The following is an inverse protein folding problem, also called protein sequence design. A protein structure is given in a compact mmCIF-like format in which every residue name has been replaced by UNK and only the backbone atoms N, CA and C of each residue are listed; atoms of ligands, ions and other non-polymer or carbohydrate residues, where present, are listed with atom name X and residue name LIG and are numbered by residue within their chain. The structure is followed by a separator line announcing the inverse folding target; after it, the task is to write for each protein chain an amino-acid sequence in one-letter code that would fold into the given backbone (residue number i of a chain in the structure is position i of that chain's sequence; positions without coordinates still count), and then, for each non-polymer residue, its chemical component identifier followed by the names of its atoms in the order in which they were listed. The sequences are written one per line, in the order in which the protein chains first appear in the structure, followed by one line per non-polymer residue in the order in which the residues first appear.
data_IF_629491602683
#
_entry.id   IF_629491602683
#
_cell.length_a   1.000
_cell.length_b   1.000
_cell.length_c   1.000
_cell.angle_alpha   90.00
_cell.angle_beta   90.00
_cell.angle_gamma   90.00
#
_symmetry.space_group_name_H-M   'P 1'
#
loop_
_entity.id
_entity.type
_entity.pdbx_description
1 polymer ?
#
# COMPACT_ATOMS: atom_id res chain seq x y z
N UNK A 1 -6.90 10.75 40.43
CA UNK A 1 -7.14 10.04 41.68
C UNK A 1 -7.04 8.77 41.35
N UNK A 2 -6.24 8.11 42.02
CA UNK A 2 -5.89 6.49 42.09
C UNK A 2 -6.84 5.67 42.74
N UNK A 3 -6.98 4.56 42.15
CA UNK A 3 -7.39 3.29 43.28
C UNK A 3 -6.69 2.35 42.70
N UNK A 4 -6.29 1.72 43.21
CA UNK A 4 -5.51 0.15 43.38
C UNK A 4 -6.23 -0.64 44.20
N UNK A 5 -5.95 -2.27 43.25
CA UNK A 5 -6.78 -2.86 44.84
C UNK A 5 -5.51 -4.48 44.26
N UNK A 6 -4.81 -4.19 45.39
CA UNK A 6 -3.94 -5.28 45.74
C UNK A 6 -5.00 -6.29 46.25
N UNK A 7 -4.41 -8.00 46.00
CA UNK A 7 -5.02 -9.09 46.14
C UNK A 7 -3.90 -9.98 46.94
N UNK A 8 -3.92 -10.04 48.32
CA UNK A 8 -3.49 -10.76 49.34
C UNK A 8 -3.39 -12.78 49.32
N UNK A 9 -2.31 -13.49 49.40
CA UNK A 9 -2.47 -14.50 49.62
C UNK A 9 -2.18 -15.34 50.81
N UNK A 10 -2.55 -16.07 51.35
CA UNK A 10 -2.24 -17.16 52.69
C UNK A 10 -1.11 -17.74 52.60
N UNK A 11 -0.47 -18.22 53.53
CA UNK A 11 0.52 -19.67 53.39
C UNK A 11 -0.03 -20.74 54.06
N UNK A 12 0.59 -21.71 53.90
CA UNK A 12 0.77 -23.28 54.55
C UNK A 12 -0.33 -24.49 53.71
N UNK A 13 0.20 -25.70 53.62
CA UNK A 13 1.41 -26.23 54.48
C UNK A 13 1.47 -27.52 53.23
N UNK A 14 2.76 -28.43 54.01
CA UNK A 14 3.36 -30.14 53.68
C UNK A 14 2.68 -30.46 52.49
N UNK A 15 3.49 -31.39 51.57
CA UNK A 15 4.70 -31.89 51.94
C UNK A 15 4.41 -33.56 51.64
N UNK A 16 4.98 -33.93 50.28
CA UNK A 16 4.96 -35.29 49.82
C UNK A 16 6.04 -35.43 48.81
N UNK A 17 6.99 -36.00 48.82
CA UNK A 17 8.65 -36.43 48.25
C UNK A 17 8.12 -37.51 47.40
N UNK A 18 8.71 -37.62 46.03
CA UNK A 18 9.15 -38.69 45.07
C UNK A 18 10.66 -38.76 44.25
N UNK A 19 10.86 -40.32 44.33
CA UNK A 19 11.87 -40.90 44.45
C UNK A 19 13.02 -40.03 43.17
N UNK A 20 14.43 -40.92 43.58
CA UNK A 20 15.29 -40.21 42.74
C UNK A 20 15.04 -41.27 41.38
N UNK A 21 15.57 -41.06 40.88
CA UNK A 21 16.24 -41.45 39.59
C UNK A 21 17.72 -41.17 39.05
N UNK A 22 18.58 -42.27 39.05
CA UNK A 22 19.38 -42.67 38.30
C UNK A 22 19.53 -41.40 37.16
N UNK A 23 20.61 -40.55 36.57
CA UNK A 23 20.50 -40.00 35.55
C UNK A 23 22.19 -40.31 35.24
N UNK A 24 22.32 -41.34 34.01
CA UNK A 24 23.91 -41.82 33.12
C UNK A 24 24.23 -40.30 32.98
N UNK A 25 25.88 -40.89 32.65
CA UNK A 25 26.77 -39.60 32.63
C UNK A 25 26.65 -38.88 31.05
N UNK A 26 26.80 -38.13 30.32
CA UNK A 26 26.39 -37.50 29.36
C UNK A 26 27.90 -37.79 28.10
N UNK A 27 27.26 -37.81 27.11
CA UNK A 27 27.80 -38.14 25.72
C UNK A 27 28.37 -36.92 25.04
N UNK A 28 29.61 -36.76 25.10
CA UNK A 28 30.19 -35.65 24.49
C UNK A 28 30.04 -35.88 22.63
N UNK A 29 28.86 -35.20 22.08
CA UNK A 29 28.86 -34.91 20.96
C UNK A 29 29.77 -34.03 20.62
N UNK A 30 31.21 -34.50 19.75
CA UNK A 30 31.65 -33.92 18.60
C UNK A 30 31.16 -33.02 17.39
N UNK A 31 30.61 -31.53 17.55
CA UNK A 31 30.30 -30.74 16.47
C UNK A 31 31.12 -31.00 15.55
N UNK A 32 30.33 -31.31 14.22
CA UNK A 32 31.22 -30.99 12.70
C UNK A 32 31.28 -29.67 12.38
N UNK A 33 32.56 -29.26 11.98
CA UNK A 33 32.01 -27.64 11.11
C UNK A 33 31.54 -27.60 10.25
N UNK A 34 30.17 -26.40 10.15
CA UNK A 34 29.25 -26.15 9.21
C UNK A 34 29.89 -25.38 8.32
N UNK A 35 30.52 -25.89 6.70
CA UNK A 35 31.10 -25.56 5.59
C UNK A 35 29.96 -24.12 5.33
N UNK A 36 30.84 -23.40 5.55
CA UNK A 36 30.52 -21.95 4.98
C UNK A 36 30.38 -21.61 3.78
N UNK A 37 29.13 -21.29 3.11
CA UNK A 37 29.31 -21.17 1.16
C UNK A 37 29.63 -20.17 1.27
N UNK A 38 30.66 -20.43 0.01
CA UNK A 38 31.44 -18.77 -0.31
C UNK A 38 30.22 -18.04 -1.12
N UNK A 39 30.13 -16.87 -0.84
CA UNK A 39 29.10 -15.73 -1.65
C UNK A 39 29.96 -15.98 -2.88
N UNK A 40 29.83 -15.88 -3.75
CA UNK A 40 30.20 -15.74 -5.22
C UNK A 40 29.03 -14.53 -5.40
N UNK A 41 29.98 -13.22 -5.62
CA UNK A 41 29.27 -11.89 -6.01
C UNK A 41 28.86 -11.95 -7.17
N UNK A 42 27.95 -12.47 -7.30
CA UNK A 42 27.30 -11.68 -8.70
C UNK A 42 27.15 -10.35 -8.70
N UNK A 43 27.37 -9.57 -8.84
CA UNK A 43 27.49 -7.83 -9.41
C UNK A 43 26.29 -7.50 -10.03
N UNK A 44 24.79 -7.56 -9.24
CA UNK A 44 23.57 -7.31 -10.04
C UNK A 44 23.52 -5.72 -9.38
N UNK A 45 24.34 -4.91 -10.89
CA UNK A 45 24.24 -3.57 -10.94
C UNK A 45 22.58 -3.50 -11.05
N UNK A 46 21.74 -2.92 -10.27
CA UNK A 46 20.73 -2.80 -10.57
C UNK A 46 20.58 -1.04 -10.38
N UNK A 47 20.46 -0.20 -11.66
CA UNK A 47 20.79 1.01 -11.29
C UNK A 47 19.14 1.24 -11.28
N UNK A 48 19.31 1.82 -9.61
CA UNK A 48 18.61 2.69 -8.83
C UNK A 48 18.14 4.33 -9.89
N UNK A 49 17.16 4.15 -10.67
CA UNK A 49 17.53 5.76 -11.06
C UNK A 49 18.06 6.43 -10.48
N UNK A 50 18.95 7.84 -10.41
CA UNK A 50 19.52 8.42 -10.09
C UNK A 50 18.57 9.50 -10.11
N UNK A 51 17.32 9.70 -9.62
CA UNK A 51 16.64 11.02 -9.56
C UNK A 51 16.14 11.22 -8.48
N UNK A 52 16.78 11.55 -7.68
CA UNK A 52 16.89 12.66 -6.19
C UNK A 52 15.49 13.32 -6.70
N UNK A 53 14.90 13.13 -5.73
CA UNK A 53 13.29 14.12 -5.80
C UNK A 53 14.16 15.30 -5.03
N UNK A 54 14.38 16.56 -5.47
CA UNK A 54 15.06 17.34 -4.58
C UNK A 54 13.99 18.33 -3.76
N UNK A 55 14.28 18.40 -2.42
CA UNK A 55 13.26 19.27 -1.70
C UNK A 55 14.14 20.40 -2.03
N UNK A 56 12.15 21.27 -2.08
CA UNK A 56 12.32 22.66 -2.19
C UNK A 56 11.56 23.53 -0.88
N UNK A 57 12.38 24.43 -0.40
CA UNK A 57 11.35 25.18 0.96
C UNK A 57 10.42 25.96 0.15
N UNK A 58 10.53 26.30 -0.86
CA UNK A 58 9.81 26.91 -1.37
C UNK A 58 8.89 26.20 -2.84
N UNK A 59 7.75 26.44 -3.15
CA UNK A 59 6.80 26.00 -3.84
C UNK A 59 7.67 25.17 -5.16
N UNK A 60 7.70 24.40 -5.21
CA UNK A 60 8.63 23.52 -6.83
C UNK A 60 7.99 24.33 -7.72
N UNK A 61 8.59 24.40 -8.98
CA UNK A 61 8.56 24.78 -10.32
C UNK A 61 7.63 23.61 -10.80
N UNK A 62 6.49 23.80 -11.77
CA UNK A 62 5.77 22.54 -11.85
C UNK A 62 4.90 23.27 -12.94
N UNK A 63 5.54 23.44 -13.93
CA UNK A 63 4.92 23.86 -15.11
C UNK A 63 3.72 23.22 -16.18
N UNK A 64 4.12 21.88 -15.82
CA UNK A 64 2.86 21.01 -16.30
C UNK A 64 1.78 20.49 -15.75
N UNK A 65 2.25 20.42 -14.02
CA UNK A 65 1.39 19.87 -13.30
C UNK A 65 0.07 21.08 -12.91
N UNK A 66 0.91 22.47 -13.08
CA UNK A 66 -0.23 23.77 -12.86
C UNK A 66 -1.25 23.66 -14.58
N UNK A 67 -1.01 23.02 -15.69
CA UNK A 67 -2.09 22.68 -16.40
C UNK A 67 -3.21 21.54 -16.42
N UNK A 68 -2.73 21.02 -15.07
CA UNK A 68 -3.95 19.90 -14.57
C UNK A 68 -4.46 20.12 -13.75
N UNK A 69 -5.65 20.21 -13.90
CA UNK A 69 -6.52 20.35 -12.51
C UNK A 69 -7.31 19.50 -12.48
N UNK A 70 -7.40 18.26 -13.72
CA UNK A 70 -8.30 17.22 -13.69
C UNK A 70 -7.90 15.75 -14.55
N UNK A 71 -8.34 14.64 -14.28
CA UNK A 71 -8.12 13.47 -15.09
C UNK A 71 -8.45 13.79 -16.58
N UNK A 72 -9.04 14.73 -17.11
CA UNK A 72 -9.14 15.17 -18.24
C UNK A 72 -8.19 15.78 -19.06
N UNK A 73 -7.48 16.52 -18.85
CA UNK A 73 -6.51 17.46 -18.94
C UNK A 73 -5.04 16.75 -19.13
N UNK A 74 -5.19 15.35 -18.85
CA UNK A 74 -4.24 14.11 -19.02
C UNK A 74 -4.09 13.61 -20.23
N UNK A 75 -5.68 13.69 -20.83
CA UNK A 75 -5.77 12.75 -22.18
C UNK A 75 -4.30 13.16 -23.48
N UNK A 76 -4.23 13.98 -23.42
CA UNK A 76 -3.40 14.42 -24.96
C UNK A 76 -2.07 14.29 -24.56
N UNK A 77 -1.47 14.05 -23.19
CA UNK A 77 -0.24 13.93 -22.69
C UNK A 77 0.47 13.07 -23.31
N UNK A 78 1.99 13.41 -24.00
CA UNK A 78 2.58 12.35 -24.68
C UNK A 78 2.99 11.25 -23.28
N UNK A 79 3.39 10.20 -23.61
CA UNK A 79 4.12 9.77 -22.24
C UNK A 79 5.69 10.31 -21.86
N UNK A 80 6.35 11.29 -22.71
CA UNK A 80 7.17 12.23 -22.04
C UNK A 80 6.88 12.98 -21.23
N UNK A 81 5.54 13.32 -21.68
CA UNK A 81 4.53 14.15 -20.40
C UNK A 81 3.97 13.75 -19.63
N UNK A 82 3.50 12.56 -19.29
CA UNK A 82 3.32 11.67 -18.13
C UNK A 82 4.23 11.79 -17.29
N UNK A 83 5.76 11.28 -17.59
CA UNK A 83 6.79 10.98 -16.77
C UNK A 83 6.85 12.67 -16.37
N UNK A 84 7.32 13.22 -16.79
CA UNK A 84 7.20 14.96 -16.06
C UNK A 84 6.43 15.13 -15.28
N UNK A 85 5.13 14.95 -15.51
CA UNK A 85 3.98 14.81 -14.86
C UNK A 85 3.98 14.71 -13.30
N UNK A 86 4.65 13.17 -13.81
CA UNK A 86 5.03 12.15 -12.37
C UNK A 86 5.69 13.18 -11.60
N UNK A 87 6.76 13.39 -12.12
CA UNK A 87 7.93 13.96 -12.08
C UNK A 87 7.57 15.52 -10.39
N UNK A 88 6.97 16.11 -11.41
CA UNK A 88 6.70 17.40 -10.80
C UNK A 88 5.39 17.08 -9.46
N UNK A 89 4.62 16.54 -9.68
CA UNK A 89 3.89 15.77 -9.16
C UNK A 89 4.60 15.12 -7.47
N UNK A 90 5.33 14.67 -7.58
CA UNK A 90 6.56 13.94 -6.84
C UNK A 90 6.65 15.21 -6.11
N UNK A 91 7.24 16.09 -6.35
CA UNK A 91 7.56 17.14 -5.80
C UNK A 91 6.57 17.77 -5.31
N UNK A 92 5.76 18.43 -5.92
CA UNK A 92 4.29 18.74 -5.35
C UNK A 92 4.12 18.25 -3.50
N UNK A 93 4.01 16.88 -4.04
CA UNK A 93 3.58 16.08 -2.85
C UNK A 93 4.35 16.04 -1.42
N UNK A 94 5.96 16.20 -1.73
CA UNK A 94 7.24 16.55 -0.74
C UNK A 94 6.36 18.14 -0.15
N UNK A 95 6.69 18.81 -1.19
CA UNK A 95 6.27 20.24 -0.57
C UNK A 95 5.02 20.27 0.67
N UNK A 96 3.89 19.72 -0.01
CA UNK A 96 2.85 20.23 0.63
C UNK A 96 2.85 19.36 2.29
N UNK A 97 3.22 18.04 1.89
CA UNK A 97 3.51 16.69 2.97
C UNK A 97 4.59 17.02 4.20
N UNK A 98 5.31 17.89 3.95
CA UNK A 98 6.51 18.19 4.48
C UNK A 98 5.99 19.78 5.34
N UNK A 99 5.25 20.06 4.91
CA UNK A 99 4.33 21.16 6.38
C UNK A 99 2.95 21.09 6.66
N UNK A 100 2.63 19.76 6.30
CA UNK A 100 0.77 19.53 7.02
C UNK A 100 1.89 18.19 7.31
N UNK A 101 2.73 17.36 7.32
CA UNK A 101 2.55 16.04 7.90
C UNK A 101 1.70 15.38 7.43
N UNK A 102 1.88 14.32 7.56
CA UNK A 102 1.01 12.53 7.32
C UNK A 102 1.09 11.71 6.69
N UNK A 103 1.39 11.07 5.45
CA UNK A 103 1.83 9.78 4.70
C UNK A 103 2.40 10.00 3.37
N UNK A 104 3.35 10.51 3.43
CA UNK A 104 4.40 10.42 2.44
C UNK A 104 4.90 9.23 2.13
N UNK A 105 5.43 8.32 2.38
CA UNK A 105 6.02 7.26 2.27
C UNK A 105 4.90 6.25 1.09
N UNK A 106 3.60 6.43 1.52
CA UNK A 106 3.06 5.62 1.20
C UNK A 106 2.26 6.24 -0.26
N UNK A 107 2.19 7.74 -0.31
CA UNK A 107 1.82 8.54 -1.02
C UNK A 107 3.22 8.65 -2.54
N UNK A 108 4.21 8.64 -2.36
CA UNK A 108 5.15 8.71 -3.33
C UNK A 108 5.24 7.70 -4.08
N UNK A 109 5.35 6.28 -2.97
CA UNK A 109 5.10 5.15 -3.89
C UNK A 109 3.93 4.54 -4.83
N UNK A 110 2.91 5.64 -5.35
CA UNK A 110 2.18 5.44 -5.99
C UNK A 110 1.55 6.80 -7.29
N UNK A 111 2.44 7.78 -7.15
CA UNK A 111 2.98 8.90 -7.72
C UNK A 111 2.76 8.57 -9.33
N UNK A 112 2.96 7.22 -9.88
CA UNK A 112 2.91 6.94 -11.28
C UNK A 112 1.84 6.31 -11.45
N UNK A 113 1.58 5.31 -10.71
CA UNK A 113 0.26 4.50 -10.32
C UNK A 113 -0.87 5.34 -10.82
N UNK A 114 -0.85 6.76 -9.97
CA UNK A 114 -2.15 7.21 -9.87
C UNK A 114 -2.13 7.91 -11.02
N UNK A 115 -1.15 8.53 -11.81
CA UNK A 115 -0.90 9.25 -13.51
C UNK A 115 -1.48 8.50 -14.08
N UNK A 116 -0.89 7.40 -14.46
CA UNK A 116 -1.68 6.11 -15.35
C UNK A 116 -2.91 6.00 -15.07
N UNK A 117 -3.47 5.27 -13.81
CA UNK A 117 -5.05 4.96 -13.53
C UNK A 117 -5.34 6.44 -14.02
N UNK A 118 -5.48 7.79 -13.85
CA UNK A 118 -6.39 8.74 -14.15
C UNK A 118 -6.01 8.95 -15.80
N UNK A 119 -5.06 8.59 -16.63
CA UNK A 119 -4.48 9.16 -17.57
C UNK A 119 -5.56 7.88 -18.17
N UNK A 120 -5.48 6.40 -18.30
CA UNK A 120 -6.12 5.35 -18.67
C UNK A 120 -7.76 5.48 -18.53
N UNK A 121 -8.15 5.59 -17.26
CA UNK A 121 -9.52 5.62 -16.98
C UNK A 121 -10.12 7.05 -16.82
N UNK A 122 -11.52 6.83 -17.33
CA UNK A 122 -12.22 8.37 -17.59
C UNK A 122 -13.39 8.35 -15.79
N UNK A 123 -12.31 8.92 -15.10
CA UNK A 123 -13.00 8.85 -13.66
C UNK A 123 -13.28 10.67 -13.90
N UNK A 124 -14.71 10.70 -13.09
CA UNK A 124 -15.31 9.78 -12.01
C UNK A 124 -16.49 8.95 -12.26
N UNK A 125 -16.43 8.73 -13.93
CA UNK A 125 -17.53 7.75 -14.80
C UNK A 125 -17.07 6.13 -13.93
N UNK A 126 -16.31 5.87 -14.41
CA UNK A 126 -14.96 5.01 -13.89
C UNK A 126 -15.12 4.88 -12.52
N UNK A 127 -14.82 4.24 -11.80
CA UNK A 127 -15.07 4.38 -10.10
C UNK A 127 -13.48 3.54 -9.84
N UNK A 128 -12.85 4.34 -9.01
CA UNK A 128 -11.32 4.17 -8.50
C UNK A 128 -11.77 4.54 -6.90
N UNK A 129 -11.02 3.07 -6.31
CA UNK A 129 -11.03 3.10 -4.73
C UNK A 129 -9.63 2.82 -4.44
N UNK A 130 -9.28 3.16 -3.21
CA UNK A 130 -7.65 3.71 -2.88
C UNK A 130 -8.39 2.67 -1.52
N UNK A 131 -7.21 1.97 -1.46
CA UNK A 131 -7.70 1.23 0.24
C UNK A 131 -6.92 1.43 0.82
N UNK A 132 -7.43 1.90 2.47
CA UNK A 132 -7.43 2.84 3.57
C UNK A 132 -6.95 4.31 3.13
N UNK A 133 -6.59 4.67 1.51
CA UNK A 133 -7.11 6.17 1.36
C UNK A 133 -5.38 6.87 1.50
N UNK A 134 -4.56 6.19 2.50
CA UNK A 134 -3.20 7.11 3.11
C UNK A 134 -2.08 7.48 1.75
N UNK A 135 -2.22 6.65 0.81
CA UNK A 135 -1.66 6.67 -0.02
C UNK A 135 -2.24 7.51 -1.43
N UNK A 136 -3.64 8.14 -1.34
CA UNK A 136 -4.42 9.04 -1.89
C UNK A 136 -3.72 10.50 -2.54
N UNK A 137 -2.93 10.81 -2.06
CA UNK A 137 -2.43 12.25 -2.07
C UNK A 137 -2.28 12.53 -3.73
N UNK A 138 -1.65 12.06 -4.34
CA UNK A 138 -1.70 11.85 -5.68
C UNK A 138 -2.78 12.40 -6.60
N UNK A 139 -3.63 11.37 -5.76
CA UNK A 139 -5.30 10.84 -6.61
C UNK A 139 -6.02 12.49 -6.44
N UNK A 140 -5.48 13.13 -5.25
CA UNK A 140 -6.47 14.21 -4.24
C UNK A 140 -5.83 15.71 -5.30
N UNK A 141 -4.76 16.02 -5.54
CA UNK A 141 -4.18 16.51 -6.41
C UNK A 141 -4.38 17.06 -7.92
N UNK A 142 -4.42 15.74 -8.80
CA UNK A 142 -5.11 15.35 -10.00
C UNK A 142 -6.44 15.20 -10.25
N UNK A 143 -7.11 15.76 -9.06
CA UNK A 143 -8.87 15.48 -8.83
C UNK A 143 -9.42 17.00 -8.22
N UNK A 144 -8.72 18.22 -9.01
CA UNK A 144 -9.01 19.22 -8.48
C UNK A 144 -9.21 20.00 -6.82
N UNK A 145 -7.76 19.20 -5.94
CA UNK A 145 -7.67 19.44 -4.93
C UNK A 145 -6.16 20.09 -4.36
N UNK A 146 -5.48 20.52 -5.82
CA UNK A 146 -4.27 20.64 -5.33
C UNK A 146 -4.31 21.94 -4.76
N UNK A 147 -4.89 22.90 -4.41
CA UNK A 147 -4.84 24.38 -3.72
C UNK A 147 -5.36 24.07 -2.22
N UNK A 148 -5.73 23.09 -2.09
CA UNK A 148 -6.34 22.55 -0.71
C UNK A 148 -5.35 21.84 0.30
N UNK A 149 -4.60 21.04 -0.51
CA UNK A 149 -3.45 20.56 0.06
C UNK A 149 -3.01 21.46 1.45
N UNK A 150 -2.73 22.49 1.69
CA UNK A 150 -2.33 22.96 2.97
C UNK A 150 -3.19 23.14 3.80
N UNK A 151 -4.33 22.53 3.76
CA UNK A 151 -5.57 22.27 5.12
C UNK A 151 -5.56 21.10 5.00
N UNK A 152 -4.68 19.92 4.65
CA UNK A 152 -4.73 18.51 4.81
C UNK A 152 -4.95 18.19 6.51
N UNK A 153 -5.67 17.25 6.85
CA UNK A 153 -5.79 17.01 8.11
C UNK A 153 -5.97 17.84 9.35
N UNK A 154 -6.13 18.70 8.60
CA UNK A 154 -6.89 20.02 9.69
C UNK A 154 -8.26 20.07 10.10
N UNK A 155 -8.86 20.72 10.66
CA UNK A 155 -10.42 20.69 11.10
C UNK A 155 -10.69 21.86 10.06
N UNK A 156 -11.98 21.35 9.45
CA UNK A 156 -12.72 21.68 8.31
C UNK A 156 -11.53 21.71 6.90
N UNK A 157 -10.55 21.33 6.68
CA UNK A 157 -9.68 20.99 5.57
C UNK A 157 -9.87 19.72 4.92
N UNK A 158 -8.87 19.25 4.04
CA UNK A 158 -8.97 17.77 3.24
C UNK A 158 -8.83 16.91 4.34
N UNK A 159 -9.93 15.80 4.43
CA UNK A 159 -8.92 14.09 4.67
C UNK A 159 -7.79 14.29 4.39
N UNK A 160 -7.20 13.34 5.34
CA UNK A 160 -6.33 12.28 5.14
C UNK A 160 -6.29 11.45 4.37
N UNK A 161 -7.78 10.72 4.07
CA UNK A 161 -7.87 9.67 3.11
C UNK A 161 -9.01 10.21 2.38
N UNK A 162 -9.19 9.19 1.21
CA UNK A 162 -10.33 9.47 0.27
C UNK A 162 -11.40 9.42 1.45
N UNK A 163 -12.59 10.65 0.85
CA UNK A 163 -13.59 11.09 1.11
C UNK A 163 -15.23 11.07 0.82
N UNK A 164 -15.92 10.62 0.62
CA UNK A 164 -17.14 10.59 -0.47
C UNK A 164 -17.71 11.80 -0.57
N UNK A 165 -17.92 12.57 0.75
CA UNK A 165 -18.56 14.02 0.78
C UNK A 165 -17.11 15.12 0.37
N UNK A 166 -16.40 14.56 0.11
CA UNK A 166 -14.85 15.62 -0.32
C UNK A 166 -14.97 16.00 -2.09
N UNK A 167 -14.97 14.64 -2.25
CA UNK A 167 -15.13 15.06 -4.09
C UNK A 167 -15.60 13.71 -5.00
N UNK A 168 -16.45 13.92 -6.20
CA UNK A 168 -17.01 12.88 -6.75
C UNK A 168 -15.97 12.11 -7.12
N UNK A 169 -14.64 12.24 -7.39
CA UNK A 169 -13.60 11.34 -7.62
C UNK A 169 -13.57 9.89 -6.42
N UNK A 170 -13.58 10.37 -4.82
CA UNK A 170 -13.57 9.59 -4.12
C UNK A 170 -15.13 8.78 -3.97
N UNK A 171 -14.57 7.54 -4.89
CA UNK A 171 -15.97 7.10 -5.60
C UNK A 171 -16.36 6.25 -3.60
N UNK A 172 -15.50 5.64 -2.83
CA UNK A 172 -15.79 5.19 -1.59
C UNK A 172 -14.79 5.68 -0.19
N UNK A 173 -15.37 5.75 0.71
CA UNK A 173 -14.98 6.72 1.73
C UNK A 173 -13.85 5.34 2.60
N UNK A 174 -12.49 5.34 2.64
CA UNK A 174 -11.92 4.80 3.48
C UNK A 174 -11.23 5.19 4.68
N UNK A 175 -10.50 4.28 5.73
CA UNK A 175 -9.49 4.64 6.66
C UNK A 175 -9.10 3.32 7.52
N UNK A 176 -10.15 2.36 7.82
CA UNK A 176 -9.91 1.04 7.79
C UNK A 176 -9.26 0.39 6.41
N UNK A 177 -8.48 -0.48 6.43
CA UNK A 177 -7.60 -1.64 5.32
C UNK A 177 -8.90 -2.32 4.84
N UNK A 178 -8.80 -3.15 3.71
CA UNK A 178 -8.97 -4.60 3.44
C UNK A 178 -10.82 -4.36 2.69
N UNK A 179 -11.09 -3.14 3.13
CA UNK A 179 -12.60 -2.43 2.62
C UNK A 179 -12.67 -2.11 1.12
N UNK A 180 -11.89 -2.27 -0.41
CA UNK A 180 -11.97 -1.82 -1.32
C UNK A 180 -12.60 -2.92 -2.23
N UNK A 181 -12.06 -4.21 -2.23
CA UNK A 181 -12.13 -4.92 -3.11
C UNK A 181 -13.94 -5.96 -2.70
N UNK A 182 -14.04 -5.98 -1.82
CA UNK A 182 -15.84 -5.85 -1.16
C UNK A 182 -16.56 -5.25 -1.92
N UNK A 183 -16.00 -3.58 -1.59
CA UNK A 183 -17.08 -2.16 -2.09
C UNK A 183 -17.04 -2.00 -3.80
N UNK A 184 -15.49 -2.50 -4.20
CA UNK A 184 -15.46 -2.32 -5.77
C UNK A 184 -16.32 -3.56 -6.49
N UNK A 185 -16.74 -4.62 -5.95
CA UNK A 185 -17.74 -5.38 -6.17
C UNK A 185 -18.80 -5.37 -6.05
N UNK A 186 -19.34 -4.77 -4.92
CA UNK A 186 -20.68 -4.17 -4.81
C UNK A 186 -21.13 -3.09 -6.17
N UNK A 187 -20.40 -2.21 -6.49
CA UNK A 187 -20.35 -1.43 -7.37
C UNK A 187 -20.20 -1.82 -8.98
N UNK A 188 -19.94 -2.89 -9.33
CA UNK A 188 -19.64 -3.89 -10.56
C UNK A 188 -20.80 -4.59 -10.52
N UNK A 189 -21.32 -5.29 -9.72
CA UNK A 189 -22.79 -5.43 -9.73
C UNK A 189 -23.98 -4.45 -9.85
N UNK A 190 -23.56 -3.31 -9.47
CA UNK A 190 -24.58 -2.34 -9.18
C UNK A 190 -24.60 -1.80 -10.76
N UNK A 191 -23.47 -2.14 -11.46
CA UNK A 191 -23.25 -1.10 -12.84
C UNK A 191 -23.58 -2.32 -13.62
N UNK A 192 -23.69 -3.79 -13.79
CA UNK A 192 -24.45 -4.62 -14.36
C UNK A 192 -25.62 -4.46 -14.06
N UNK A 193 -26.26 -4.48 -12.63
CA UNK A 193 -28.06 -4.44 -13.06
C UNK A 193 -28.34 -2.63 -13.50
N UNK A 194 -27.99 -1.86 -13.77
CA UNK A 194 -28.12 -0.74 -14.61
C UNK A 194 -28.14 -0.78 -16.00
N UNK A 195 -27.14 -1.86 -16.66
CA UNK A 195 -26.49 -2.09 -17.59
C UNK A 195 -25.48 -1.22 -18.10
N UNK A 196 -24.77 0.04 -17.57
CA UNK A 196 -23.45 0.56 -17.66
C UNK A 196 -22.75 -0.39 -18.06
N UNK A 197 -21.68 0.24 -18.48
CA UNK A 197 -20.14 -0.50 -18.96
C UNK A 197 -18.76 -0.02 -18.37
N UNK A 198 -18.80 0.87 -17.50
CA UNK A 198 -18.16 2.00 -17.09
C UNK A 198 -16.85 0.91 -16.16
N UNK A 199 -15.75 1.22 -15.84
CA UNK A 199 -14.84 0.25 -15.44
C UNK A 199 -15.03 0.10 -13.52
N UNK A 200 -14.22 -0.68 -12.83
CA UNK A 200 -14.34 -0.37 -11.35
C UNK A 200 -13.03 -0.76 -10.87
N UNK A 201 -12.21 0.00 -10.51
CA UNK A 201 -11.26 -0.57 -9.97
C UNK A 201 -10.55 -0.41 -8.46
N UNK A 202 -10.46 -1.19 -7.99
CA UNK A 202 -9.88 -1.18 -6.63
C UNK A 202 -8.15 -1.37 -6.28
N UNK A 203 -7.69 -0.52 -5.92
CA UNK A 203 -6.00 -0.41 -5.21
C UNK A 203 -6.17 -0.70 -3.81
N UNK A 204 -5.11 -1.54 -3.47
CA UNK A 204 -4.65 -2.25 -2.63
C UNK A 204 -3.58 -2.64 -2.32
N UNK A 205 -2.90 -2.26 -1.23
CA UNK A 205 -1.88 -2.24 -0.63
C UNK A 205 -1.46 -4.21 -0.24
N UNK A 206 -0.27 -4.46 -0.41
CA UNK A 206 -0.18 -5.85 0.51
C UNK A 206 -0.07 -6.35 1.91
N UNK A 207 -0.05 -5.27 2.53
CA UNK A 207 -0.45 -5.62 4.12
C UNK A 207 -1.84 -5.36 3.73
N UNK A 208 -2.45 -4.80 3.66
CA UNK A 208 -3.98 -4.77 3.66
C UNK A 208 -4.40 -5.91 2.61
N UNK A 209 -3.82 -6.97 2.12
CA UNK A 209 -4.47 -8.12 1.31
C UNK A 209 -4.43 -9.41 2.30
N UNK A 210 -3.85 -8.74 3.55
CA UNK A 210 -3.77 -10.01 4.88
C UNK A 210 -4.68 -10.36 5.71
N UNK A 211 -5.85 -9.15 5.67
CA UNK A 211 -7.21 -9.54 5.75
C UNK A 211 -8.16 -10.74 5.63
N UNK A 212 -8.61 -11.11 6.52
CA UNK A 212 -9.85 -12.17 5.96
C UNK A 212 -10.90 -11.76 4.86
N UNK A 213 -11.30 -10.36 5.04
CA UNK A 213 -12.00 -9.62 4.27
C UNK A 213 -11.58 -9.05 2.94
N UNK A 214 -10.25 -9.43 2.47
CA UNK A 214 -10.08 -9.26 0.93
C UNK A 214 -9.90 -10.64 0.84
N UNK A 215 -9.81 -11.60 1.28
CA UNK A 215 -9.90 -12.92 0.61
C UNK A 215 -11.05 -13.34 0.63
N UNK A 216 -12.23 -12.68 1.07
CA UNK A 216 -13.71 -12.99 1.17
C UNK A 216 -14.45 -12.76 0.31
N UNK A 217 -13.57 -11.35 -0.18
CA UNK A 217 -14.00 -10.22 -1.61
C UNK A 217 -13.93 -11.04 -2.48
N UNK A 218 -12.39 -10.89 -2.53
CA UNK A 218 -11.88 -12.29 -3.96
C UNK A 218 -12.35 -13.40 -4.42
N UNK A 219 -12.89 -14.37 -2.90
CA UNK A 219 -13.68 -15.29 -3.73
C UNK A 219 -14.69 -14.67 -4.20
N UNK A 220 -15.67 -14.11 -3.42
CA UNK A 220 -17.00 -13.70 -4.25
C UNK A 220 -16.89 -13.05 -5.72
N UNK A 221 -15.82 -12.43 -5.75
CA UNK A 221 -15.27 -11.84 -7.16
C UNK A 221 -15.51 -12.63 -8.03
N UNK A 222 -14.60 -13.60 -7.53
CA UNK A 222 -14.34 -15.22 -8.44
C UNK A 222 -15.87 -15.85 -8.60
N UNK A 223 -16.60 -15.87 -7.88
CA UNK A 223 -17.77 -16.26 -8.09
C UNK A 223 -19.24 -15.75 -8.92
N UNK A 224 -18.95 -14.41 -8.52
CA UNK A 224 -19.78 -13.68 -9.24
C UNK A 224 -19.71 -13.27 -10.93
N UNK A 225 -18.30 -13.41 -10.96
CA UNK A 225 -17.31 -12.88 -12.61
C UNK A 225 -17.96 -11.73 -13.05
N UNK A 226 -17.82 -10.76 -12.23
CA UNK A 226 -18.38 -9.35 -12.57
C UNK A 226 -17.05 -8.83 -12.93
N UNK A 227 -17.09 -8.03 -13.86
CA UNK A 227 -15.86 -7.19 -14.75
C UNK A 227 -15.25 -6.02 -14.04
N UNK A 228 -14.05 -6.27 -12.83
CA UNK A 228 -13.60 -5.23 -12.23
C UNK A 228 -12.25 -5.66 -11.53
N UNK A 229 -10.91 -4.42 -11.53
CA UNK A 229 -9.93 -4.37 -11.64
C UNK A 229 -9.07 -4.40 -10.45
N UNK A 230 -7.88 -5.38 -9.96
CA UNK A 230 -7.81 -4.99 -8.80
C UNK A 230 -6.09 -5.03 -8.84
N UNK A 231 -5.42 -3.95 -8.09
CA UNK A 231 -4.77 -3.63 -8.47
C UNK A 231 -3.65 -3.76 -7.33
N UNK A 232 -2.85 -4.93 -6.60
CA UNK A 232 -1.92 -5.34 -5.93
C UNK A 232 -0.83 -3.49 -5.93
N UNK A 233 -0.69 -2.89 -5.29
CA UNK A 233 0.61 -2.37 -4.73
C UNK A 233 1.11 -2.91 -3.26
N UNK A 234 2.31 -4.00 -4.17
CA UNK A 234 3.27 -4.75 -3.56
C UNK A 234 4.39 -3.55 -2.71
N UNK A 235 4.50 -3.03 -2.08
CA UNK A 235 5.92 -2.59 -1.54
C UNK A 235 6.45 -3.29 -0.59
N UNK A 236 6.03 -4.51 -0.42
CA UNK A 236 7.22 -5.27 1.16
C UNK A 236 6.91 -4.64 2.09
N UNK A 237 5.66 -3.43 2.30
CA UNK A 237 5.51 -3.09 3.85
C UNK A 237 4.54 -2.78 4.52
N UNK A 238 4.00 -2.92 5.51
CA UNK A 238 3.02 -2.76 6.31
C UNK A 238 2.65 -0.64 6.50
N UNK A 239 1.15 -0.60 6.63
CA UNK A 239 1.32 0.57 6.46
C UNK A 239 1.09 1.46 8.24
N UNK A 240 1.35 0.77 9.09
CA UNK A 240 2.14 0.76 10.21
C UNK A 240 3.59 0.91 10.77
N UNK A 241 4.40 1.81 11.68
CA UNK A 241 5.32 1.43 12.05
C UNK A 241 5.64 0.43 12.70
N UNK A 242 6.29 -0.60 11.83
CA UNK A 242 6.17 -1.80 12.22
C UNK A 242 7.97 -1.77 12.75
N UNK A 243 8.59 -0.83 13.31
CA UNK A 243 9.70 -0.35 13.72
C UNK A 243 9.86 -1.57 14.68
N UNK A 244 10.35 -2.70 14.89
CA UNK A 244 11.01 -3.81 15.66
C UNK A 244 12.59 -2.94 16.15
N UNK A 245 12.94 -3.72 17.12
CA UNK A 245 14.16 -3.09 18.03
C UNK A 245 15.36 -3.98 16.93
N UNK A 246 14.81 -4.51 15.81
CA UNK A 246 15.66 -4.60 14.45
C UNK A 246 15.73 -4.06 13.38
N UNK A 247 14.57 -3.54 13.17
CA UNK A 247 14.33 -2.84 11.84
C UNK A 247 13.18 -2.79 11.78
N UNK A 248 12.11 -2.53 10.20
CA UNK A 248 10.90 -2.08 9.65
C UNK A 248 10.52 -3.92 9.63
N UNK A 249 9.40 -4.35 10.16
CA UNK A 249 8.90 -5.71 9.92
C UNK A 249 8.31 -5.36 8.80
N UNK A 250 8.46 -6.71 7.82
CA UNK A 250 7.98 -6.68 5.98
C UNK A 250 6.36 -7.33 7.09
N UNK A 251 5.53 -7.66 5.59
CA UNK A 251 4.44 -8.09 5.69
C UNK A 251 4.27 -9.46 6.03
N UNK A 252 4.13 -10.07 7.20
CA UNK A 252 3.25 -11.26 7.13
C UNK A 252 2.55 -11.48 6.08
N UNK A 253 2.94 -12.96 5.07
CA UNK A 253 2.06 -13.41 4.13
C UNK A 253 2.70 -14.42 3.38
N UNK A 254 2.45 -15.47 3.22
CA UNK A 254 2.95 -16.94 2.38
C UNK A 254 2.41 -16.05 1.04
N UNK A 255 1.10 -15.39 0.97
CA UNK A 255 0.68 -14.89 -0.46
C UNK A 255 1.58 -13.35 -0.88
N UNK A 256 2.24 -12.78 -0.18
CA UNK A 256 2.75 -11.72 -0.57
C UNK A 256 4.73 -12.35 -1.13
N UNK A 257 4.87 -12.82 -0.27
CA UNK A 257 6.29 -13.92 -0.33
C UNK A 257 6.10 -15.24 -1.99
N UNK A 258 4.73 -15.65 -2.04
CA UNK A 258 3.95 -15.84 -3.79
C UNK A 258 3.89 -15.14 -4.76
N UNK A 259 3.31 -13.90 -4.34
CA UNK A 259 2.95 -12.98 -5.23
C UNK A 259 4.40 -12.43 -6.16
N UNK A 260 5.27 -11.81 -5.41
CA UNK A 260 6.76 -11.50 -5.66
C UNK A 260 7.26 -12.44 -6.48
N UNK A 261 7.34 -13.89 -5.64
CA UNK A 261 7.75 -14.91 -6.74
C UNK A 261 7.77 -14.86 -8.45
N UNK A 262 6.13 -14.72 -8.38
CA UNK A 262 4.94 -14.89 -9.34
C UNK A 262 5.96 -14.01 -10.11
N UNK A 263 5.40 -12.71 -9.75
CA UNK A 263 5.84 -11.56 -10.61
C UNK A 263 7.18 -11.42 -11.11
N UNK A 264 8.13 -12.03 -10.23
CA UNK A 264 9.77 -11.82 -10.67
C UNK A 264 10.04 -13.03 -11.41
N UNK A 265 9.64 -13.96 -11.60
CA UNK A 265 9.95 -15.38 -12.24
C UNK A 265 9.53 -14.93 -14.18
N UNK A 266 11.11 -15.60 -14.25
CA UNK A 266 11.12 -15.69 -15.89
C UNK A 266 10.07 -15.52 -16.93
N UNK A 267 9.11 -16.75 -16.69
CA UNK A 267 8.19 -16.57 -17.88
C UNK A 267 6.66 -15.65 -18.05
N UNK A 268 6.52 -14.74 -16.90
CA UNK A 268 5.73 -13.74 -16.86
C UNK A 268 6.53 -12.57 -17.41
N UNK A 269 7.88 -12.34 -17.17
CA UNK A 269 9.02 -11.44 -17.64
C UNK A 269 8.46 -11.32 -19.21
N UNK A 270 8.99 -12.88 -19.54
CA UNK A 270 9.46 -12.96 -21.07
C UNK A 270 7.81 -13.06 -21.80
N UNK A 271 6.70 -13.33 -21.21
CA UNK A 271 5.39 -13.26 -22.14
C UNK A 271 4.98 -11.67 -21.92
N UNK A 272 5.65 -10.47 -21.32
CA UNK A 272 5.11 -9.42 -21.03
C UNK A 272 5.95 -8.35 -22.34
N UNK A 273 7.60 -9.29 -21.94
CA UNK A 273 8.13 -8.33 -23.02
C UNK A 273 7.71 -8.78 -24.47
N UNK A 274 6.79 -10.20 -24.63
CA UNK A 274 6.31 -10.19 -26.11
C UNK A 274 5.62 -9.78 -26.45
N UNK A 275 4.85 -8.98 -25.58
CA UNK A 275 3.29 -8.05 -25.53
C UNK A 275 3.77 -7.34 -25.91
N UNK A 276 4.83 -6.62 -25.96
CA UNK A 276 5.07 -5.06 -25.99
C UNK A 276 5.05 -5.07 -27.52
#
# INVERSE_FOLDING_TARGET
MALSSTFSLPRGFLGVLPQEHHFAPAVELHARPLKTPTRRSYGISASLSEREAEYHSQRPPTPLLDTVNYPIHMKNLSLKELQQLSDELRSDVIFHVSKTGGHLGSSLGVVELTVALHYVFNTPQDKLLWDVGHQSYPHKILTGRRDKMPTMRQTNGLSGFVKRSESEYDSFGTGHSSTTISAALGMAVGRDLKGAKNNVVAVIGDGAMTAGQAYEAMNNAGYLDSDMIVILNDNKQVSLPTATLDGPAPPVGALSGALSKLQSSRPLRELREVAK
#
